data_IF_969852387368
#
_entry.id   IF_969852387368
#
_cell.length_a   1.000
_cell.length_b   1.000
_cell.length_c   1.000
_cell.angle_alpha   90.00
_cell.angle_beta   90.00
_cell.angle_gamma   90.00
#
_symmetry.space_group_name_H-M   'P 1'
#
loop_
_entity.id
_entity.type
_entity.pdbx_description
1 polymer ?
#
# COMPACT_ATOMS: atom_id res chain seq x y z
N UNK A 1 -5.43 3.97 20.43
CA UNK A 1 -5.74 4.09 19.43
C UNK A 1 -7.02 3.31 18.74
N UNK A 2 -7.73 3.81 18.49
CA UNK A 2 -9.13 2.95 17.52
C UNK A 2 -9.31 3.79 16.49
N UNK A 3 -9.50 3.71 15.33
CA UNK A 3 -9.20 4.54 14.35
C UNK A 3 -8.95 3.80 13.09
N UNK A 4 -7.88 2.44 13.07
CA UNK A 4 -7.76 2.15 11.86
C UNK A 4 -8.75 1.37 10.94
N UNK A 5 -10.18 0.88 11.18
CA UNK A 5 -11.05 0.08 10.34
C UNK A 5 -11.99 0.38 9.92
N UNK A 6 -12.07 1.58 9.60
CA UNK A 6 -13.58 2.18 9.58
C UNK A 6 -13.12 3.43 8.01
N UNK A 7 -12.46 1.78 7.01
CA UNK A 7 -11.78 3.05 6.27
C UNK A 7 -12.15 2.48 4.68
N UNK A 8 -13.04 1.33 4.42
CA UNK A 8 -12.95 0.88 3.44
C UNK A 8 -13.18 1.89 2.45
N UNK A 9 -14.30 2.75 2.39
CA UNK A 9 -15.05 3.57 1.46
C UNK A 9 -13.86 4.54 1.22
N UNK A 10 -12.98 5.62 2.29
CA UNK A 10 -11.95 6.29 2.53
C UNK A 10 -10.81 5.69 1.86
N UNK A 11 -10.43 4.19 2.08
CA UNK A 11 -9.03 4.09 1.27
C UNK A 11 -9.70 3.71 -0.18
N UNK A 12 -10.89 4.22 -0.78
CA UNK A 12 -10.45 4.24 -2.41
C UNK A 12 -9.93 5.38 -2.29
N UNK A 13 -9.50 6.74 -1.41
CA UNK A 13 -8.72 8.14 -1.56
C UNK A 13 -7.37 8.00 -0.56
N UNK A 14 -7.99 7.18 0.13
CA UNK A 14 -6.78 7.00 1.85
C UNK A 14 -5.74 5.89 1.69
N UNK A 15 -6.54 4.43 0.85
CA UNK A 15 -5.26 3.49 0.46
C UNK A 15 -4.33 4.12 -0.02
N UNK A 16 -4.32 4.80 -1.05
CA UNK A 16 -3.37 5.36 -1.88
C UNK A 16 -2.26 6.08 -0.79
N UNK A 17 -2.23 6.14 0.46
CA UNK A 17 -0.80 6.47 1.32
C UNK A 17 -0.03 5.25 1.94
N UNK A 18 -0.76 4.40 0.98
CA UNK A 18 0.80 3.05 0.50
C UNK A 18 1.28 3.78 -0.87
N UNK A 19 2.47 4.13 -0.70
CA UNK A 19 3.30 3.67 -2.16
C UNK A 19 2.84 2.54 -3.14
N UNK A 20 1.93 2.46 -4.19
CA UNK A 20 2.13 1.66 -5.00
C UNK A 20 3.26 1.98 -6.00
N UNK A 21 4.68 1.18 -5.57
CA UNK A 21 5.71 1.51 -6.36
C UNK A 21 5.28 -0.37 -7.32
N UNK A 22 5.08 0.07 -8.14
CA UNK A 22 4.55 -1.29 -9.16
C UNK A 22 4.01 -0.34 -10.61
N UNK A 23 4.20 -0.22 -11.57
CA UNK A 23 4.16 -0.17 -12.79
C UNK A 23 4.39 1.95 -13.41
N UNK A 24 5.75 1.83 -13.66
CA UNK A 24 5.89 3.21 -14.15
C UNK A 24 6.16 2.98 -15.95
N UNK A 25 4.21 3.53 -16.56
CA UNK A 25 4.81 3.83 -17.79
C UNK A 25 4.81 4.80 -18.02
N UNK A 26 5.04 5.50 -18.74
CA UNK A 26 4.42 6.75 -19.32
C UNK A 26 2.86 6.74 -20.53
N UNK A 27 1.92 6.76 -19.43
CA UNK A 27 0.50 7.81 -20.00
C UNK A 27 0.82 8.76 -19.84
N UNK A 28 0.44 9.17 -21.41
CA UNK A 28 -0.15 11.34 -20.85
C UNK A 28 -0.19 10.92 -19.00
N UNK A 29 0.48 11.59 -18.29
CA UNK A 29 0.14 11.29 -17.05
C UNK A 29 -0.57 12.56 -16.58
N UNK A 30 -2.03 11.92 -16.45
CA UNK A 30 -2.97 12.73 -15.64
C UNK A 30 -2.19 12.55 -14.46
N UNK A 31 -1.52 13.56 -13.74
CA UNK A 31 -0.54 13.21 -12.96
C UNK A 31 -1.33 13.97 -11.79
N UNK A 32 -1.84 12.44 -10.99
CA UNK A 32 -3.44 13.09 -10.44
C UNK A 32 -3.48 11.42 -9.43
N UNK A 33 -4.62 11.69 -8.82
CA UNK A 33 -5.08 10.40 -7.80
C UNK A 33 -6.02 9.84 -8.96
N UNK A 34 -6.21 10.93 -9.96
CA UNK A 34 -7.43 9.80 -11.06
C UNK A 34 -7.07 8.97 -11.71
N UNK A 35 -5.58 8.20 -11.42
CA UNK A 35 -4.99 7.14 -11.67
C UNK A 35 -5.07 5.95 -10.42
N UNK A 36 -6.27 6.34 -9.42
CA UNK A 36 -6.67 5.33 -8.32
C UNK A 36 -7.86 4.57 -8.95
N UNK A 37 -8.60 5.88 -9.83
CA UNK A 37 -9.88 5.54 -9.94
C UNK A 37 -9.46 4.61 -11.49
N UNK A 38 -8.79 5.28 -12.30
CA UNK A 38 -8.50 4.13 -13.55
C UNK A 38 -7.71 2.58 -12.96
N UNK A 39 -7.69 2.47 -11.81
CA UNK A 39 -7.29 0.99 -11.21
C UNK A 39 -8.34 0.30 -10.20
N UNK A 40 -9.60 0.91 -10.49
CA UNK A 40 -10.39 0.19 -9.84
C UNK A 40 -10.82 -1.39 -9.64
N UNK A 41 -10.56 -1.98 -10.56
CA UNK A 41 -10.11 -3.38 -10.38
C UNK A 41 -9.23 -4.28 -9.51
N UNK A 42 -7.86 -3.19 -9.63
CA UNK A 42 -6.74 -3.89 -8.54
C UNK A 42 -7.13 -3.44 -7.24
N UNK A 43 -7.85 -2.17 -7.29
CA UNK A 43 -8.08 -1.94 -5.41
C UNK A 43 -9.08 -2.76 -5.15
N UNK A 44 -10.31 -3.15 -5.85
CA UNK A 44 -11.49 -4.44 -5.53
C UNK A 44 -10.60 -6.08 -4.84
N UNK A 45 -9.84 -6.38 -6.47
CA UNK A 45 -9.04 -7.13 -6.08
C UNK A 45 -8.34 -7.41 -4.73
N UNK A 46 -7.67 -6.44 -4.70
CA UNK A 46 -6.78 -6.04 -3.35
C UNK A 46 -7.73 -6.40 -2.03
N UNK A 47 -8.66 -5.95 -1.58
CA UNK A 47 -9.42 -5.25 -0.71
C UNK A 47 -10.18 -6.55 -0.47
N UNK A 48 -10.48 -7.25 -1.82
CA UNK A 48 -11.40 -8.56 -1.48
C UNK A 48 -10.77 -10.03 -1.10
N UNK A 49 -9.53 -10.00 -1.37
CA UNK A 49 -8.44 -10.67 -0.53
C UNK A 49 -7.97 -10.26 0.61
N UNK A 50 -8.23 -9.17 0.96
CA UNK A 50 -7.93 -8.58 2.48
C UNK A 50 -9.58 -9.25 3.20
N UNK A 51 -10.52 -8.91 2.84
CA UNK A 51 -11.52 -8.88 4.09
C UNK A 51 -11.95 -10.98 3.95
N UNK A 52 -11.16 -11.83 2.57
CA UNK A 52 -11.59 -12.96 2.56
C UNK A 52 -10.55 -13.53 3.80
N UNK A 53 -9.45 -12.99 3.57
CA UNK A 53 -8.47 -13.55 4.48
C UNK A 53 -8.96 -13.18 6.48
N UNK A 54 -9.55 -12.09 6.57
CA UNK A 54 -10.09 -11.35 7.70
C UNK A 54 -10.35 -12.07 8.51
N UNK A 55 -12.06 -12.38 7.38
CA UNK A 55 -13.48 -13.17 7.99
C UNK A 55 -12.71 -15.07 7.12
N UNK A 56 -12.41 -15.29 7.31
CA UNK A 56 -11.87 -16.90 6.99
C UNK A 56 -13.13 -17.10 5.60
N UNK A 57 -13.29 -16.79 5.01
CA UNK A 57 -14.23 -16.79 3.77
C UNK A 57 -13.65 -17.56 2.74
N UNK A 58 -14.79 -18.73 2.95
CA UNK A 58 -14.71 -20.04 2.01
C UNK A 58 -14.42 -19.59 0.30
N UNK A 59 -13.74 -19.88 -0.27
CA UNK A 59 -14.15 -19.91 -1.72
C UNK A 59 -15.36 -19.46 -2.33
N UNK A 60 -16.07 -20.38 -2.08
CA UNK A 60 -17.57 -19.57 -3.09
C UNK A 60 -18.25 -18.26 -2.04
N UNK A 61 -17.52 -17.97 -0.95
CA UNK A 61 -17.82 -16.39 -0.23
C UNK A 61 -16.98 -15.47 -0.72
N UNK A 62 -15.73 -15.90 -1.10
CA UNK A 62 -14.38 -14.68 -1.46
C UNK A 62 -14.88 -13.85 -2.85
N UNK A 63 -15.54 -15.55 -3.86
CA UNK A 63 -15.81 -14.82 -5.00
C UNK A 63 -17.19 -13.89 -5.12
N UNK A 64 -18.20 -13.91 -4.24
CA UNK A 64 -19.67 -13.87 -3.86
C UNK A 64 -19.13 -12.36 -3.35
N UNK A 65 -17.92 -12.04 -2.60
CA UNK A 65 -17.47 -11.01 -2.04
C UNK A 65 -17.27 -10.21 -2.78
N UNK A 66 -15.92 -10.65 -3.92
CA UNK A 66 -15.32 -9.60 -4.60
C UNK A 66 -16.52 -9.55 -6.01
N UNK A 67 -17.60 -10.43 -6.55
CA UNK A 67 -18.00 -9.72 -7.40
C UNK A 67 -19.63 -8.31 -6.95
N UNK A 68 -19.51 -9.10 -5.50
CA UNK A 68 -20.62 -7.80 -4.90
C UNK A 68 -19.83 -6.20 -4.70
N UNK A 69 -18.72 -6.53 -4.65
CA UNK A 69 -17.41 -5.38 -4.41
C UNK A 69 -17.31 -4.29 -5.88
N UNK A 70 -17.03 -5.64 -6.55
CA UNK A 70 -17.21 -4.80 -7.87
C UNK A 70 -18.35 -4.17 -8.42
N UNK A 71 -19.61 -5.31 -8.24
CA UNK A 71 -21.01 -4.04 -8.79
C UNK A 71 -21.13 -3.19 -8.27
N UNK A 72 -21.18 -2.76 -6.91
CA UNK A 72 -21.31 -1.49 -5.85
C UNK A 72 -20.36 -0.27 -6.35
N UNK A 73 -18.98 -1.18 -6.97
CA UNK A 73 -18.00 0.27 -7.08
C UNK A 73 -18.53 0.86 -8.43
N UNK A 74 -18.73 -0.24 -9.57
CA UNK A 74 -19.24 -0.04 -10.76
C UNK A 74 -20.60 0.91 -10.71
N UNK A 75 -21.59 0.36 -9.84
CA UNK A 75 -22.69 1.21 -9.76
C UNK A 75 -22.47 2.56 -9.44
N UNK A 76 -21.75 3.27 -8.47
CA UNK A 76 -21.53 4.15 -8.07
C UNK A 76 -20.49 5.35 -9.04
N UNK A 77 -19.39 4.72 -9.63
CA UNK A 77 -18.72 5.06 -10.24
C UNK A 77 -19.27 5.65 -12.08
N UNK A 78 -20.02 5.17 -12.42
CA UNK A 78 -21.02 4.65 -13.61
C UNK A 78 -21.70 6.18 -13.80
N UNK A 79 -22.31 6.51 -12.75
CA UNK A 79 -22.98 8.08 -12.45
C UNK A 79 -22.31 9.02 -12.11
N UNK A 80 -20.69 9.12 -11.41
CA UNK A 80 -20.33 10.36 -10.64
C UNK A 80 -18.83 10.05 -10.89
N UNK A 81 -18.30 9.28 -11.59
CA UNK A 81 -16.42 9.03 -12.15
C UNK A 81 -16.62 10.95 -12.33
N UNK A 82 -17.14 11.77 -13.58
CA UNK A 82 -16.24 12.19 -13.72
C UNK A 82 -16.32 13.81 -12.37
N UNK A 83 -17.69 14.14 -11.82
CA UNK A 83 -17.69 14.53 -10.85
C UNK A 83 -16.67 14.18 -9.44
N UNK A 84 -16.58 12.77 -9.20
CA UNK A 84 -15.38 12.84 -7.89
C UNK A 84 -14.08 12.82 -8.85
N UNK A 85 -13.52 12.62 -9.94
CA UNK A 85 -12.43 12.71 -10.16
C UNK A 85 -11.66 14.25 -10.36
N UNK A 86 -13.70 15.22 -10.30
CA UNK A 86 -12.69 16.54 -10.17
C UNK A 86 -12.92 17.15 -8.86
N UNK A 87 -13.39 16.42 -8.09
CA UNK A 87 -13.61 16.83 -6.25
C UNK A 87 -12.41 16.37 -6.11
N UNK A 88 -12.09 15.27 -6.55
CA UNK A 88 -10.11 14.35 -6.00
C UNK A 88 -9.23 15.10 -6.65
N UNK A 89 -9.03 15.14 -7.38
CA UNK A 89 -8.17 15.88 -7.73
C UNK A 89 -8.16 17.53 -7.99
N UNK A 90 -9.11 18.49 -7.27
CA UNK A 90 -8.92 19.77 -6.68
C UNK A 90 -8.47 19.90 -5.17
N UNK A 91 -9.12 18.23 -4.08
CA UNK A 91 -8.84 18.00 -3.29
C UNK A 91 -7.53 18.03 -2.84
N UNK A 92 -6.31 17.00 -3.97
CA UNK A 92 -5.14 16.94 -3.79
C UNK A 92 -4.26 18.58 -3.89
N UNK A 93 -4.85 19.17 -5.56
CA UNK A 93 -4.29 20.32 -5.36
C UNK A 93 -3.87 21.25 -4.01
N UNK A 94 -5.25 21.26 -3.36
CA UNK A 94 -5.18 22.10 -2.52
C UNK A 94 -4.38 21.70 -1.14
N UNK A 95 -4.19 20.47 -0.98
CA UNK A 95 -3.48 19.58 0.19
C UNK A 95 -1.87 19.80 -0.46
N UNK A 96 -1.49 20.05 -1.61
CA UNK A 96 -0.06 20.05 -2.36
C UNK A 96 0.55 21.50 -2.29
N UNK A 97 -0.56 22.45 -1.54
CA UNK A 97 -0.26 23.95 -1.63
C UNK A 97 -0.95 24.41 -2.29
N UNK A 98 -2.19 24.35 -3.46
CA UNK A 98 -2.52 25.34 -4.53
C UNK A 98 -3.11 26.07 -3.36
N UNK A 99 -3.44 27.06 -4.16
CA UNK A 99 -4.48 28.40 -3.39
C UNK A 99 -6.26 27.73 -3.53
N UNK A 100 -6.69 27.90 -2.32
CA UNK A 100 -8.44 27.85 -2.38
C UNK A 100 -8.76 28.99 -1.40
N UNK A 101 -10.07 29.39 -2.19
CA UNK A 101 -11.00 30.96 -1.28
C UNK A 101 -11.91 29.83 -0.79
N UNK A 102 -11.85 30.69 0.21
CA UNK A 102 -13.52 30.02 1.20
C UNK A 102 -14.84 29.51 0.52
N UNK A 103 -15.15 30.41 -0.74
CA UNK A 103 -15.99 30.16 -1.10
C UNK A 103 -16.28 29.39 -2.12
N UNK A 104 -15.08 29.03 -2.69
CA UNK A 104 -14.67 27.67 -3.18
C UNK A 104 -14.62 26.63 -2.48
N UNK A 105 -14.02 26.47 -1.19
CA UNK A 105 -14.55 25.17 -0.12
C UNK A 105 -15.78 25.04 -0.02
N UNK A 106 -16.52 26.34 0.37
CA UNK A 106 -18.16 26.24 0.16
C UNK A 106 -18.98 25.15 -0.59
N UNK A 107 -18.15 25.51 -2.19
CA UNK A 107 -18.52 25.04 -3.45
C UNK A 107 -18.32 23.29 -3.42
N UNK A 108 -16.76 23.61 -2.95
CA UNK A 108 -16.35 21.94 -3.18
C UNK A 108 -17.57 20.90 -2.47
N UNK A 109 -17.42 21.23 -0.89
CA UNK A 109 -18.08 20.89 0.34
C UNK A 109 -19.97 20.45 -0.29
N UNK A 110 -20.32 21.55 -1.04
CA UNK A 110 -21.81 21.29 -1.71
C UNK A 110 -22.13 20.12 -2.39
N UNK A 111 -20.94 19.94 -3.63
CA UNK A 111 -20.81 19.00 -4.47
C UNK A 111 -20.13 17.55 -3.81
N UNK A 112 -19.28 17.71 -2.70
CA UNK A 112 -18.84 16.48 -2.20
C UNK A 112 -20.18 15.88 -1.66
N UNK A 113 -20.64 16.63 -0.44
CA UNK A 113 -21.56 15.78 0.31
C UNK A 113 -23.28 15.19 -0.45
N UNK A 114 -23.39 15.14 -1.61
CA UNK A 114 -24.69 14.11 -2.24
C UNK A 114 -23.43 13.22 -2.67
N UNK A 115 -22.43 13.14 -3.41
CA UNK A 115 -22.06 12.04 -3.56
C UNK A 115 -21.39 11.06 -2.51
N UNK A 116 -21.16 12.01 -1.22
CA UNK A 116 -21.28 10.99 -0.11
C UNK A 116 -21.99 10.16 0.84
N UNK A 117 -23.35 10.87 0.43
CA UNK A 117 -24.44 10.56 0.98
C UNK A 117 -24.64 8.98 0.03
N UNK A 118 -24.96 9.33 -0.77
CA UNK A 118 -25.16 8.27 -2.36
C UNK A 118 -24.37 7.09 -1.94
N UNK A 119 -22.88 7.51 -2.22
CA UNK A 119 -22.27 6.36 -1.46
C UNK A 119 -22.08 5.57 -0.09
N UNK A 120 -22.50 6.32 0.79
CA UNK A 120 -22.40 5.91 2.28
C UNK A 120 -23.76 4.63 2.33
N UNK A 121 -25.16 5.04 1.48
CA UNK A 121 -26.27 4.51 0.89
C UNK A 121 -25.91 3.19 0.33
N UNK A 122 -24.98 3.01 -1.15
CA UNK A 122 -24.64 1.93 -2.01
C UNK A 122 -23.74 1.08 -0.87
N UNK A 123 -22.97 1.47 0.16
CA UNK A 123 -22.13 0.89 1.50
C UNK A 123 -22.71 0.24 2.40
N UNK A 124 -24.10 0.67 2.97
CA UNK A 124 -24.83 0.17 3.82
C UNK A 124 -25.49 -1.23 3.08
N UNK A 125 -26.02 -0.72 2.13
CA UNK A 125 -26.80 -1.74 0.84
C UNK A 125 -26.23 -3.22 0.71
N UNK A 126 -24.78 -2.51 0.49
CA UNK A 126 -24.03 -4.00 -0.04
C UNK A 126 -23.73 -4.55 1.30
N UNK A 127 -23.70 -3.98 2.44
CA UNK A 127 -22.84 -4.66 3.34
C UNK A 127 -23.92 -5.36 4.52
N UNK A 128 -25.39 -5.14 4.02
CA UNK A 128 -26.57 -5.81 4.16
C UNK A 128 -26.68 -7.00 3.83
N UNK A 129 -26.30 -7.06 2.19
CA UNK A 129 -26.67 -7.95 1.56
C UNK A 129 -24.96 -8.91 1.43
N UNK A 130 -23.89 -8.63 1.86
CA UNK A 130 -22.87 -9.76 2.08
C UNK A 130 -22.97 -10.02 3.43
N UNK A 131 -23.56 -9.31 4.42
CA UNK A 131 -23.74 -10.16 5.86
C UNK A 131 -24.95 -11.44 5.84
N UNK A 132 -25.67 -11.72 4.54
CA UNK A 132 -26.56 -12.57 4.20
C UNK A 132 -25.64 -13.79 4.31
N UNK A 133 -24.75 -13.68 3.25
CA UNK A 133 -23.53 -14.89 3.27
C UNK A 133 -23.14 -15.13 4.30
N UNK A 134 -22.84 -14.64 5.35
CA UNK A 134 -21.81 -14.75 6.25
C UNK A 134 -22.15 -15.91 7.36
N UNK A 135 -21.37 -16.75 8.36
CA UNK A 135 -21.92 -17.82 9.36
C UNK A 135 -22.03 -16.82 10.62
N UNK A 136 -22.37 -17.17 11.33
CA UNK A 136 -22.86 -16.50 12.82
C UNK A 136 -21.42 -16.20 13.22
N UNK A 137 -20.24 -16.35 12.96
CA UNK A 137 -19.11 -16.36 13.86
C UNK A 137 -18.82 -14.98 13.24
N UNK A 138 -18.74 -15.12 11.33
CA UNK A 138 -18.44 -13.94 10.71
C UNK A 138 -19.23 -12.83 10.75
N UNK A 139 -20.65 -13.05 11.16
CA UNK A 139 -21.66 -12.20 11.09
C UNK A 139 -21.26 -11.26 12.82
N UNK A 140 -20.70 -11.54 13.81
CA UNK A 140 -20.65 -11.02 15.10
C UNK A 140 -19.03 -10.03 14.64
N UNK A 141 -18.16 -10.39 13.97
CA UNK A 141 -16.82 -9.51 13.34
C UNK A 141 -17.46 -8.58 12.71
N UNK A 142 -18.16 -8.98 11.76
CA UNK A 142 -19.25 -7.68 10.73
C UNK A 142 -19.67 -6.78 11.44
N UNK A 143 -20.92 -6.91 12.43
CA UNK A 143 -21.57 -6.20 13.44
C UNK A 143 -20.75 -5.54 14.43
N UNK A 144 -19.58 -5.93 14.91
CA UNK A 144 -18.59 -5.13 15.34
C UNK A 144 -17.80 -3.84 14.24
N UNK A 145 -17.17 -4.62 13.17
CA UNK A 145 -17.01 -3.31 12.00
C UNK A 145 -17.91 -2.71 11.47
N UNK A 146 -19.07 -2.86 11.64
CA UNK A 146 -20.16 -1.84 11.06
C UNK A 146 -20.08 -0.90 11.99
N UNK A 147 -20.47 -1.01 12.78
CA UNK A 147 -20.06 0.14 14.44
C UNK A 147 -19.36 0.89 14.04
N UNK A 148 -17.78 0.42 13.61
CA UNK A 148 -16.74 1.49 13.18
C UNK A 148 -16.80 1.84 12.31
N UNK A 149 -17.40 1.45 11.12
CA UNK A 149 -17.90 2.40 9.89
C UNK A 149 -18.76 3.39 10.13
N UNK A 150 -19.60 3.30 11.29
CA UNK A 150 -21.00 3.91 11.46
C UNK A 150 -20.45 5.48 11.74
N UNK A 151 -19.35 5.11 13.07
CA UNK A 151 -19.00 6.23 13.51
C UNK A 151 -18.05 7.44 12.56
N UNK A 152 -17.22 6.57 11.49
CA UNK A 152 -16.49 7.12 10.62
C UNK A 152 -17.45 7.31 9.72
N UNK A 153 -18.62 7.15 9.11
CA UNK A 153 -19.32 8.17 8.83
C UNK A 153 -19.87 9.02 8.58
N UNK A 154 -20.26 8.86 10.70
CA UNK A 154 -20.67 10.73 11.00
C UNK A 154 -19.57 11.36 11.03
N UNK A 155 -18.61 11.01 11.45
CA UNK A 155 -17.37 11.77 11.69
C UNK A 155 -16.50 13.00 9.75
N UNK A 156 -17.10 12.17 9.12
CA UNK A 156 -16.81 12.52 7.87
C UNK A 156 -18.02 13.59 7.73
N UNK A 157 -19.56 12.74 7.74
CA UNK A 157 -20.57 13.95 7.48
C UNK A 157 -20.60 15.16 8.35
N UNK A 158 -19.76 14.96 9.60
CA UNK A 158 -19.95 16.34 10.66
C UNK A 158 -18.75 17.11 9.68
N UNK A 159 -17.94 16.48 8.87
CA UNK A 159 -16.81 17.65 8.39
C UNK A 159 -17.24 18.32 7.24
N UNK A 160 -18.14 17.44 6.17
CA UNK A 160 -18.51 18.41 4.93
C UNK A 160 -19.82 18.99 5.47
N UNK A 161 -20.50 19.03 6.52
CA UNK A 161 -21.19 19.80 6.92
C UNK A 161 -20.78 21.35 7.76
N UNK A 162 -19.60 20.98 7.95
CA UNK A 162 -18.87 22.24 8.75
C UNK A 162 -18.10 22.98 7.64
N UNK A 163 -17.87 22.41 6.32
CA UNK A 163 -17.68 22.89 5.07
C UNK A 163 -18.36 23.40 4.33
N UNK A 164 -19.26 22.63 4.85
CA UNK A 164 -21.05 23.47 3.91
C UNK A 164 -21.27 24.69 4.43
N UNK A 165 -21.08 24.77 5.96
CA UNK A 165 -21.69 25.92 6.85
C UNK A 165 -20.49 26.71 6.99
N UNK A 166 -19.26 27.03 6.00
CA UNK A 166 -18.74 27.82 6.36
C UNK A 166 -17.46 27.51 7.72
N UNK A 167 -17.66 26.56 8.74
CA UNK A 167 -17.39 26.53 9.86
C UNK A 167 -15.46 26.05 9.43
N UNK A 168 -15.57 25.47 8.65
CA UNK A 168 -13.84 24.84 8.83
C UNK A 168 -13.43 25.80 7.23
N UNK A 169 -12.07 26.38 8.00
CA UNK A 169 -11.29 27.13 7.27
C UNK A 169 -10.51 26.36 6.04
N UNK A 170 -9.54 27.01 5.28
CA UNK A 170 -9.06 26.55 3.88
C UNK A 170 -7.76 26.00 4.81
N UNK A 171 -7.15 26.29 5.53
CA UNK A 171 -6.03 26.07 6.22
C UNK A 171 -6.16 24.65 7.14
N UNK A 172 -7.59 24.52 7.73
CA UNK A 172 -7.93 23.13 8.36
C UNK A 172 -8.19 22.22 7.62
N UNK A 173 -9.11 22.40 6.57
CA UNK A 173 -8.75 21.70 5.17
C UNK A 173 -7.64 21.18 4.82
N UNK A 174 -7.05 22.33 4.56
CA UNK A 174 -5.44 21.43 3.58
C UNK A 174 -4.83 20.09 4.75
N UNK A 175 -4.99 20.80 6.09
CA UNK A 175 -4.09 19.71 7.18
C UNK A 175 -5.62 19.50 8.67
N UNK A 176 -6.22 18.54 8.43
CA UNK A 176 -7.15 18.00 9.28
C UNK A 176 -6.82 17.94 10.60
N UNK A 177 -5.05 17.62 11.00
CA UNK A 177 -4.78 17.22 11.96
C UNK A 177 -4.04 18.44 12.66
N UNK A 178 -3.90 19.25 11.92
CA UNK A 178 -3.40 20.60 12.82
C UNK A 178 -4.68 21.47 13.44
N UNK A 179 -5.57 21.15 13.09
CA UNK A 179 -6.73 21.79 13.94
C UNK A 179 -6.58 21.21 15.15
N UNK A 180 -6.18 21.65 16.14
CA UNK A 180 -6.74 21.46 17.59
C UNK A 180 -8.65 21.81 17.68
N UNK A 181 -8.84 20.76 18.11
CA UNK A 181 -10.27 21.42 18.70
C UNK A 181 -9.96 22.63 19.35
N UNK A 182 -10.94 23.29 18.54
CA UNK A 182 -11.38 25.09 18.46
C UNK A 182 -11.39 24.83 20.02
N UNK A 183 -10.71 25.86 20.87
CA UNK A 183 -10.77 26.04 22.35
C UNK A 183 -12.58 26.58 22.54
N UNK A 184 -12.96 25.56 23.32
CA UNK A 184 -14.42 25.48 23.41
C UNK A 184 -14.30 27.24 24.12
N UNK A 185 -15.44 27.72 23.31
CA UNK A 185 -15.68 29.10 24.03
C UNK A 185 -15.61 29.30 25.55
N UNK A 186 -14.74 29.62 25.91
CA UNK A 186 -14.58 29.66 27.03
C UNK A 186 -15.94 30.83 27.44
N UNK A 187 -16.91 29.94 27.79
CA UNK A 187 -18.00 30.55 28.25
C UNK A 187 -17.26 31.30 29.41
N UNK A 188 -17.57 33.20 28.90
CA UNK A 188 -17.02 34.41 30.10
C UNK A 188 -17.75 33.64 31.35
N UNK A 189 -16.91 33.53 32.09
CA UNK A 189 -17.27 33.23 33.64
C UNK A 189 -17.20 33.88 34.01
N UNK A 190 -18.56 34.47 34.14
CA UNK A 190 -18.95 35.43 34.52
C UNK A 190 -18.02 36.29 35.98
N UNK A 191 -17.42 37.02 36.26
CA UNK A 191 -16.48 37.74 37.17
C UNK A 191 -17.49 37.54 38.18
N UNK A 192 -17.90 36.77 38.66
CA UNK A 192 -18.23 36.89 39.92
C UNK A 192 -17.24 36.42 41.11
N UNK A 193 -16.93 36.89 41.66
CA UNK A 193 -15.96 37.18 42.79
C UNK A 193 -15.84 35.74 43.74
N UNK A 194 -15.07 35.19 43.79
CA UNK A 194 -14.48 33.83 44.08
C UNK A 194 -15.28 34.11 45.86
N UNK A 195 -16.05 32.89 46.43
CA UNK A 195 -16.55 32.65 47.61
C UNK A 195 -15.19 32.90 48.26
N UNK A 196 -15.09 34.05 49.39
CA UNK A 196 -14.00 33.90 50.29
C UNK A 196 -14.24 32.79 51.60
N UNK A 197 -13.82 31.78 51.28
CA UNK A 197 -13.74 30.21 51.70
C UNK A 197 -13.07 31.09 53.33
N UNK A 198 -13.50 31.20 54.45
CA UNK A 198 -13.44 31.10 55.36
C UNK A 198 -12.48 30.23 56.41
N UNK A 199 -11.15 30.20 56.90
CA UNK A 199 -9.94 29.69 57.05
C UNK A 199 -9.98 28.61 58.18
N UNK A 200 -11.48 28.55 58.82
CA UNK A 200 -12.04 28.07 60.23
C UNK A 200 -12.38 26.52 59.85
N UNK A 201 -12.43 26.06 58.52
CA UNK A 201 -12.52 24.40 58.65
C UNK A 201 -11.74 23.37 58.13
N UNK A 202 -10.59 23.72 58.73
CA UNK A 202 -9.11 23.03 57.97
C UNK A 202 -8.69 21.92 59.20
N UNK A 203 -9.39 21.39 60.29
CA UNK A 203 -9.37 20.52 61.14
C UNK A 203 -10.14 19.42 61.62
N UNK A 204 -10.09 18.91 60.44
CA UNK A 204 -10.85 17.17 60.98
C UNK A 204 -10.64 16.50 59.62
N UNK A 205 -9.21 16.09 59.04
CA UNK A 205 -9.48 14.53 58.75
C UNK A 205 -7.98 13.90 59.31
N UNK A 206 -9.15 12.65 59.55
CA UNK A 206 -8.11 11.51 60.08
C UNK A 206 -6.84 11.05 58.95
N UNK A 207 -6.11 10.70 59.84
CA UNK A 207 -4.58 10.38 59.08
C UNK A 207 -4.69 9.39 58.08
N UNK A 208 -4.35 9.35 56.95
CA UNK A 208 -4.21 7.95 56.29
C UNK A 208 -3.92 7.04 56.67
N UNK A 209 -4.44 6.12 56.17
CA UNK A 209 -3.45 4.48 56.89
C UNK A 209 -2.65 4.51 55.53
N UNK A 210 -1.51 3.82 56.51
CA UNK A 210 -0.37 3.28 56.23
C UNK A 210 -0.17 2.56 54.98
N UNK A 211 0.55 2.63 53.81
CA UNK A 211 0.74 1.74 52.84
C UNK A 211 0.78 0.36 52.89
N UNK A 212 0.05 -0.47 52.09
CA UNK A 212 -0.30 -2.04 52.62
C UNK A 212 0.85 -2.45 51.83
N UNK A 213 1.91 -4.15 52.36
CA UNK A 213 2.80 -4.12 51.64
C UNK A 213 2.10 -5.12 50.59
N UNK A 214 2.89 -5.39 49.47
CA UNK A 214 2.20 -6.16 48.22
C UNK A 214 2.39 -8.08 48.78
N UNK A 215 1.72 -8.70 48.35
CA UNK A 215 1.33 -9.96 48.83
C UNK A 215 2.57 -10.51 48.27
N UNK A 216 3.37 -10.97 49.50
CA UNK A 216 4.74 -12.39 49.14
C UNK A 216 3.60 -13.06 47.89
N UNK A 217 4.61 -13.13 46.71
CA UNK A 217 4.51 -14.19 45.43
C UNK A 217 4.79 -15.47 46.23
N UNK A 218 3.55 -16.52 46.25
CA UNK A 218 3.73 -18.20 46.55
C UNK A 218 4.33 -18.81 45.59
N UNK A 219 5.12 -19.25 45.95
CA UNK A 219 6.24 -20.40 45.17
C UNK A 219 4.70 -20.84 44.59
N UNK A 220 4.70 -21.02 43.15
CA UNK A 220 4.11 -22.60 42.46
C UNK A 220 5.13 -23.86 42.47
N UNK A 221 4.69 -24.42 42.91
CA UNK A 221 5.68 -25.75 42.48
C UNK A 221 5.77 -25.76 41.58
N UNK A 222 7.00 -26.07 40.25
CA UNK A 222 7.14 -26.61 39.10
C UNK A 222 6.88 -28.53 38.95
N UNK A 223 5.78 -28.26 37.73
CA UNK A 223 5.50 -29.80 37.44
C UNK A 223 6.90 -30.54 36.74
N UNK A 224 6.87 -31.76 37.93
CA UNK A 224 8.34 -32.93 37.56
C UNK A 224 7.43 -33.42 36.39
N UNK A 225 8.73 -33.92 35.51
CA UNK A 225 8.64 -34.71 34.25
C UNK A 225 7.45 -35.94 34.97
N UNK A 226 6.52 -36.56 34.77
CA UNK A 226 5.94 -37.79 34.35
C UNK A 226 6.52 -38.53 33.48
N UNK A 227 7.42 -39.60 33.65
CA UNK A 227 8.42 -41.01 33.27
C UNK A 227 6.93 -41.44 33.41
N UNK A 228 6.75 -42.09 31.87
CA UNK A 228 6.08 -43.30 31.96
C UNK A 228 4.75 -43.37 31.07
N UNK A 229 4.99 -42.80 29.77
CA UNK A 229 3.92 -42.94 28.74
C UNK A 229 4.24 -43.73 28.11
N UNK A 230 3.55 -45.51 27.84
CA UNK A 230 3.89 -46.37 26.91
C UNK A 230 3.48 -45.76 26.01
N UNK A 231 5.15 -46.41 24.50
CA UNK A 231 4.92 -46.02 23.55
C UNK A 231 2.78 -46.51 22.63
N UNK A 232 2.73 -45.75 21.55
CA UNK A 232 1.62 -45.90 20.92
C UNK A 232 1.46 -47.64 19.81
N UNK A 233 0.29 -48.03 19.35
CA UNK A 233 0.60 -49.18 19.27
C UNK A 233 1.08 -49.31 17.25
N UNK A 234 1.99 -49.88 17.36
CA UNK A 234 2.16 -50.28 15.93
C UNK A 234 1.19 -51.03 15.19
N UNK A 235 0.89 -50.06 14.09
CA UNK A 235 -0.22 -50.31 13.19
C UNK A 235 0.86 -51.28 11.90
N UNK A 236 -0.16 -52.51 12.14
CA UNK A 236 -0.03 -53.31 11.06
C UNK A 236 -0.47 -52.61 9.73
N UNK A 237 -0.43 -53.33 8.48
CA UNK A 237 -0.73 -52.83 7.36
C UNK A 237 -1.73 -54.11 6.62
N UNK A 238 -3.44 -54.26 6.94
CA UNK A 238 -4.15 -54.97 6.76
C UNK A 238 -3.66 -54.91 4.53
N UNK A 239 -4.21 -56.42 4.15
CA UNK A 239 -4.08 -56.19 2.74
C UNK A 239 -5.69 -56.47 2.22
N UNK A 240 -5.85 -55.44 1.09
CA UNK A 240 -7.01 -56.11 0.32
C UNK A 240 -8.24 -56.02 0.38
N UNK A 241 -9.00 -54.71 0.02
CA UNK A 241 -10.45 -54.39 -0.11
C UNK A 241 -10.84 -54.01 -1.66
N UNK A 242 -11.28 -55.00 -2.21
CA UNK A 242 -12.32 -54.95 -3.42
C UNK A 242 -13.37 -54.33 -3.73
N UNK A 243 -13.79 -53.49 -4.53
CA UNK A 243 -15.02 -53.26 -5.29
C UNK A 243 -15.80 -51.83 -4.54
N UNK A 244 -16.00 -50.87 -5.57
CA UNK A 244 -17.38 -50.13 -5.47
C UNK A 244 -17.08 -49.34 -5.63
N UNK A 245 -17.39 -48.84 -7.47
CA UNK A 245 -18.40 -47.51 -7.65
C UNK A 245 -17.74 -46.44 -8.07
N UNK A 246 -17.32 -46.42 -9.50
CA UNK A 246 -17.04 -45.46 -10.02
C UNK A 246 -17.86 -44.78 -10.91
N UNK A 247 -18.29 -43.62 -11.15
CA UNK A 247 -19.53 -43.23 -11.51
C UNK A 247 -19.13 -42.55 -13.44
N UNK A 248 -19.95 -42.72 -14.53
CA UNK A 248 -18.84 -42.53 -15.88
C UNK A 248 -18.40 -41.03 -15.68
N UNK A 249 -17.16 -40.94 -17.03
CA UNK A 249 -16.90 -39.90 -17.33
C UNK A 249 -17.55 -39.64 -18.61
N UNK A 250 -17.74 -38.09 -19.02
CA UNK A 250 -18.36 -37.80 -20.10
C UNK A 250 -17.11 -37.61 -21.11
N UNK A 251 -17.53 -38.36 -22.23
CA UNK A 251 -16.94 -38.52 -23.18
C UNK A 251 -16.98 -37.37 -23.78
N UNK A 252 -15.59 -36.57 -23.99
CA UNK A 252 -15.36 -35.25 -24.87
C UNK A 252 -15.02 -35.67 -26.42
N UNK A 253 -15.25 -35.15 -27.27
CA UNK A 253 -14.57 -35.48 -28.67
C UNK A 253 -13.17 -35.36 -28.88
N UNK A 254 -12.72 -35.91 -29.90
CA UNK A 254 -10.97 -36.26 -30.00
C UNK A 254 -10.98 -34.98 -30.68
N UNK A 255 -10.25 -33.80 -30.31
CA UNK A 255 -9.56 -32.94 -31.72
C UNK A 255 -8.75 -33.80 -32.28
N UNK A 256 -8.67 -33.53 -33.68
CA UNK A 256 -8.16 -33.90 -34.51
C UNK A 256 -6.58 -33.49 -34.77
N UNK A 257 -5.54 -33.99 -34.42
CA UNK A 257 -3.62 -33.67 -34.38
C UNK A 257 -3.76 -32.66 -36.02
N UNK A 258 -3.29 -31.67 -36.23
CA UNK A 258 -2.65 -31.06 -37.53
C UNK A 258 -1.62 -31.72 -37.82
N UNK A 259 -1.07 -31.91 -39.25
CA UNK A 259 -0.04 -32.18 -39.77
C UNK A 259 0.93 -31.35 -39.44
N UNK A 260 2.35 -31.79 -39.69
CA UNK A 260 3.40 -31.02 -39.80
C UNK A 260 3.85 -30.56 -41.38
N UNK A 261 3.45 -29.50 -42.02
CA UNK A 261 3.58 -28.95 -43.16
C UNK A 261 5.62 -28.81 -43.47
N UNK A 262 5.92 -29.21 -45.16
CA UNK A 262 6.95 -29.01 -45.35
C UNK A 262 7.66 -27.84 -45.26
N UNK A 263 8.64 -27.23 -44.76
CA UNK A 263 9.64 -25.93 -45.02
C UNK A 263 10.75 -26.36 -46.14
N UNK A 264 10.35 -25.31 -47.34
CA UNK A 264 11.34 -25.29 -47.99
C UNK A 264 11.94 -24.54 -47.91
N UNK A 265 13.13 -25.09 -48.19
CA UNK A 265 14.96 -24.74 -48.51
C UNK A 265 14.84 -23.74 -49.59
N UNK A 266 14.72 -22.24 -49.43
CA UNK A 266 14.89 -20.91 -50.49
C UNK A 266 16.09 -20.21 -49.86
N UNK A 267 17.33 -20.49 -50.35
CA UNK A 267 18.74 -19.61 -50.10
C UNK A 267 18.74 -19.09 -50.91
N UNK A 268 18.89 -17.48 -51.54
CA UNK A 268 20.28 -17.27 -52.11
C UNK A 268 21.32 -16.19 -51.36
N UNK A 269 22.51 -16.34 -51.38
CA UNK A 269 23.14 -15.64 -52.47
C UNK A 269 24.63 -14.72 -51.92
N UNK A 270 25.63 -15.22 -51.62
CA UNK A 270 26.66 -14.21 -51.60
C UNK A 270 26.25 -12.84 -52.42
N UNK A 271 27.14 -11.31 -52.04
CA UNK A 271 28.07 -10.45 -52.81
C UNK A 271 28.71 -9.72 -51.97
N UNK A 272 30.25 -9.65 -52.09
CA UNK A 272 31.00 -8.74 -51.53
C UNK A 272 31.04 -7.47 -52.22
N UNK A 273 31.45 -6.50 -51.84
CA UNK A 273 32.58 -5.48 -52.47
C UNK A 273 31.99 -4.11 -51.14
N UNK A 274 33.04 -3.14 -51.20
CA UNK A 274 32.49 -1.79 -51.40
C UNK A 274 33.89 -0.85 -50.13
N UNK A 275 34.61 -0.74 -49.91
CA UNK A 275 35.58 0.40 -49.14
C UNK A 275 35.41 0.96 -50.15
N UNK A 276 35.54 2.34 -49.81
CA UNK A 276 36.36 3.31 -50.46
C UNK A 276 37.23 4.59 -48.86
N UNK A 277 38.66 4.71 -49.41
CA UNK A 277 39.45 5.53 -48.74
C UNK A 277 38.48 7.32 -48.76
N UNK A 278 38.99 7.70 -47.81
CA UNK A 278 40.25 8.72 -47.67
C UNK A 278 40.27 9.64 -48.47
N UNK A 279 39.56 10.93 -48.66
CA UNK A 279 40.75 11.93 -48.95
C UNK A 279 40.31 13.00 -47.95
N UNK A 280 40.93 14.52 -47.85
CA UNK A 280 41.00 16.03 -48.18
C UNK A 280 40.18 16.37 -46.80
N UNK A 281 41.75 17.48 -46.25
CA UNK A 281 41.47 18.63 -45.82
C UNK A 281 41.79 19.73 -46.66
N UNK A 282 40.96 20.92 -46.99
CA UNK A 282 42.10 21.88 -46.58
C UNK A 282 41.60 23.00 -45.94
N UNK A 283 42.34 24.34 -45.60
CA UNK A 283 42.35 25.13 -44.59
C UNK A 283 42.25 26.67 -45.13
N UNK A 284 41.26 27.47 -44.28
CA UNK A 284 41.70 28.89 -44.33
C UNK A 284 41.24 29.34 -43.21
N UNK A 285 42.69 29.99 -42.07
CA UNK A 285 42.34 31.30 -40.90
C UNK A 285 41.28 32.45 -41.87
N UNK A 286 40.28 33.32 -40.94
CA UNK A 286 40.97 34.31 -40.91
C UNK A 286 39.91 35.44 -39.48
N UNK A 287 40.63 36.51 -38.85
CA UNK A 287 41.12 36.81 -37.78
C UNK A 287 39.60 38.08 -37.81
N UNK A 288 39.64 38.67 -36.71
CA UNK A 288 39.15 39.66 -35.57
C UNK A 288 37.19 39.22 -35.75
N UNK A 289 37.18 39.99 -34.38
CA UNK A 289 37.12 41.60 -33.80
C UNK A 289 36.11 40.98 -32.45
N UNK A 290 37.17 41.61 -30.81
CA UNK A 290 36.66 41.64 -29.73
C UNK A 290 36.03 43.21 -30.35
N UNK A 291 34.66 43.18 -29.20
CA UNK A 291 34.20 44.62 -28.54
C UNK A 291 34.13 44.29 -27.34
N UNK A 292 35.00 44.80 -26.48
CA UNK A 292 34.37 44.94 -24.62
C UNK A 292 32.67 45.90 -24.76
N UNK A 293 32.22 45.01 -24.07
CA UNK A 293 30.89 45.84 -23.84
C UNK A 293 30.52 45.43 -22.30
N UNK A 294 30.20 46.30 -21.48
CA UNK A 294 30.14 46.04 -19.82
C UNK A 294 28.37 45.40 -19.79
N UNK A 295 28.45 44.55 -18.27
CA UNK A 295 27.83 43.31 -18.47
C UNK A 295 25.96 43.50 -18.13
N UNK A 296 25.55 43.37 -19.03
CA UNK A 296 23.82 43.49 -18.84
C UNK A 296 23.47 42.13 -18.10
N UNK A 297 22.66 42.85 -16.82
CA UNK A 297 22.10 41.79 -16.20
C UNK A 297 21.01 41.20 -17.23
N UNK A 298 21.51 39.60 -17.18
CA UNK A 298 20.31 38.42 -17.29
C UNK A 298 19.78 38.13 -15.93
N UNK A 299 18.26 37.01 -16.04
CA UNK A 299 17.56 37.37 -15.21
C UNK A 299 17.92 35.86 -14.78
N UNK A 300 17.92 35.79 -13.70
CA UNK A 300 18.19 34.44 -12.59
C UNK A 300 17.12 33.38 -13.27
N UNK A 301 17.85 32.67 -14.27
CA UNK A 301 16.28 31.26 -14.41
C UNK A 301 17.48 30.32 -14.85
N UNK A 302 17.03 29.02 -14.12
CA UNK A 302 17.31 27.64 -14.28
C UNK A 302 18.63 27.06 -13.31
N UNK A 303 17.72 26.91 -12.39
CA UNK A 303 18.62 26.05 -11.29
C UNK A 303 17.42 24.89 -11.44
N UNK A 304 18.39 23.76 -11.55
CA UNK A 304 18.26 22.10 -11.78
C UNK A 304 16.84 22.00 -11.89
N UNK A 305 16.23 21.14 -13.35
CA UNK A 305 15.53 20.43 -13.49
C UNK A 305 16.24 19.40 -13.85
N UNK A 306 16.70 19.10 -13.56
CA UNK A 306 17.50 17.21 -13.63
C UNK A 306 17.01 16.28 -12.71
N UNK A 307 15.96 15.82 -12.17
CA UNK A 307 16.19 14.91 -11.34
C UNK A 307 15.13 13.89 -12.01
N UNK A 308 14.60 13.95 -13.24
CA UNK A 308 13.50 13.47 -13.96
C UNK A 308 13.49 12.09 -14.39
N UNK A 309 14.76 11.50 -14.92
CA UNK A 309 14.76 9.91 -15.05
C UNK A 309 15.67 8.98 -14.27
N UNK A 310 14.75 8.86 -12.93
CA UNK A 310 15.04 7.82 -12.31
C UNK A 310 14.98 6.06 -13.04
N UNK A 311 16.18 6.10 -13.37
CA UNK A 311 16.35 4.32 -13.70
C UNK A 311 15.62 3.36 -13.60
N UNK A 312 14.17 2.50 -13.97
CA UNK A 312 13.41 1.77 -13.48
C UNK A 312 14.23 0.60 -12.92
N UNK A 313 14.38 0.42 -11.58
CA UNK A 313 14.75 -0.53 -11.37
C UNK A 313 15.79 -0.09 -10.05
N UNK A 314 15.80 0.72 -9.31
CA UNK A 314 16.00 0.94 -7.89
C UNK A 314 15.07 1.21 -7.21
N UNK A 315 13.80 0.62 -7.06
CA UNK A 315 12.74 1.36 -6.27
C UNK A 315 12.87 -0.06 -4.88
N UNK A 316 13.61 -1.53 -5.42
CA UNK A 316 13.50 -2.38 -4.84
C UNK A 316 14.66 -1.99 -3.52
N UNK A 317 15.90 -1.29 -3.66
CA UNK A 317 16.40 -0.75 -2.38
C UNK A 317 16.14 -0.06 -1.58
N UNK A 318 15.13 1.07 -1.96
CA UNK A 318 14.11 1.75 -1.11
C UNK A 318 13.55 0.97 -0.30
N UNK A 319 12.59 -0.36 -0.71
CA UNK A 319 11.95 -1.34 0.09
C UNK A 319 12.65 -2.08 1.19
N UNK A 320 13.89 -2.55 0.91
CA UNK A 320 14.30 -3.30 1.21
C UNK A 320 14.93 -2.25 2.83
N UNK A 321 15.65 -1.30 2.69
CA UNK A 321 16.01 -0.38 3.46
C UNK A 321 14.75 -0.20 4.50
N UNK A 322 13.64 -0.19 4.05
CA UNK A 322 12.32 0.06 4.95
C UNK A 322 12.32 -1.31 5.66
N UNK A 323 12.49 -1.82 5.18
CA UNK A 323 12.10 -3.25 5.83
C UNK A 323 13.18 -3.73 6.78
N UNK A 324 14.51 -3.38 6.75
CA UNK A 324 15.43 -3.82 7.52
C UNK A 324 14.99 -2.59 8.76
N UNK A 325 14.52 -1.58 8.23
CA UNK A 325 15.01 -0.72 9.41
C UNK A 325 13.15 -0.69 10.13
N UNK A 326 12.73 -1.54 9.61
CA UNK A 326 11.58 -2.17 10.38
C UNK A 326 11.52 -2.89 11.50
N UNK A 327 12.72 -4.03 10.80
CA UNK A 327 13.11 -5.03 11.75
C UNK A 327 13.99 -4.72 13.14
N UNK A 328 14.87 -3.68 12.76
CA UNK A 328 15.61 -3.16 13.23
C UNK A 328 14.76 -2.60 14.77
N UNK A 329 13.98 -1.88 14.28
CA UNK A 329 12.85 -1.32 15.34
C UNK A 329 12.15 -2.64 15.88
N UNK A 330 11.59 -3.19 15.10
CA UNK A 330 10.70 -4.01 15.94
C UNK A 330 11.36 -5.14 16.86
N UNK A 331 12.59 -5.50 16.44
CA UNK A 331 13.60 -6.84 17.48
C UNK A 331 14.32 -5.87 18.62
N UNK A 332 14.20 -4.38 18.45
CA UNK A 332 15.23 -3.37 19.38
C UNK A 332 16.64 -3.86 19.16
N UNK A 333 17.12 -4.12 18.03
CA UNK A 333 18.28 -4.54 17.69
C UNK A 333 19.75 -3.27 18.66
N UNK A 334 20.40 -4.68 19.16
CA UNK A 334 21.82 -3.52 19.71
C UNK A 334 22.37 -3.03 18.49
N UNK A 335 23.05 -2.02 18.50
CA UNK A 335 24.14 -0.94 17.81
C UNK A 335 24.54 -2.56 17.29
N UNK A 336 25.49 -3.19 17.98
CA UNK A 336 26.38 -4.44 16.83
C UNK A 336 25.48 -5.07 16.21
N UNK A 337 24.14 -6.09 16.35
CA UNK A 337 23.42 -6.16 15.66
C UNK A 337 22.80 -5.34 14.41
N UNK A 338 22.94 -4.07 14.42
CA UNK A 338 22.28 -3.25 13.87
C UNK A 338 23.17 -3.15 12.78
N UNK A 339 24.65 -3.03 12.77
CA UNK A 339 25.22 -2.77 11.91
C UNK A 339 25.64 -4.34 11.35
N UNK A 340 25.30 -5.31 11.98
CA UNK A 340 25.37 -6.84 11.24
C UNK A 340 24.21 -6.71 10.27
N UNK A 341 23.07 -5.92 10.46
CA UNK A 341 22.00 -5.79 9.73
C UNK A 341 22.06 -5.26 8.65
N UNK A 342 22.45 -3.70 8.77
CA UNK A 342 23.04 -2.98 8.05
C UNK A 342 24.54 -3.81 6.95
N UNK A 343 25.59 -4.30 7.14
CA UNK A 343 26.12 -5.17 6.25
C UNK A 343 24.98 -6.39 5.40
N UNK A 344 24.39 -7.06 5.95
CA UNK A 344 23.57 -8.22 5.34
C UNK A 344 22.96 -7.04 4.87
N UNK A 345 21.74 -5.86 4.74
CA UNK A 345 21.47 -5.55 3.82
C UNK A 345 22.58 -4.94 2.12
N UNK A 346 23.69 -4.59 2.62
CA UNK A 346 24.60 -3.88 1.30
C UNK A 346 24.86 -5.18 0.83
N UNK A 347 25.07 -5.93 1.45
CA UNK A 347 25.60 -7.41 0.29
C UNK A 347 24.80 -7.82 -0.21
N UNK A 348 23.35 -8.36 0.23
CA UNK A 348 22.62 -8.38 -0.72
C UNK A 348 22.51 -6.86 -1.86
N UNK A 349 21.92 -6.14 -1.41
CA UNK A 349 22.13 -5.04 -2.47
C UNK A 349 23.40 -5.14 -3.48
N UNK A 350 24.71 -5.18 -3.07
CA UNK A 350 25.63 -5.45 -4.60
C UNK A 350 25.09 -6.83 -4.90
N UNK A 351 24.77 -7.71 -4.45
CA UNK A 351 23.95 -9.33 -4.85
C UNK A 351 22.97 -9.01 -6.25
N UNK A 352 22.10 -7.89 -5.83
CA UNK A 352 21.03 -7.71 -6.57
C UNK A 352 21.71 -7.00 -7.70
N UNK A 353 22.26 -5.91 -7.31
CA UNK A 353 23.33 -4.76 -8.87
C UNK A 353 23.70 -5.44 -9.17
N UNK A 354 24.65 -6.47 -9.09
CA UNK A 354 25.55 -7.42 -10.02
C UNK A 354 24.69 -8.17 -10.93
N UNK A 355 23.91 -8.75 -10.19
CA UNK A 355 22.49 -9.30 -11.49
C UNK A 355 22.26 -8.54 -12.26
N UNK A 356 21.60 -6.89 -11.92
CA UNK A 356 20.92 -6.15 -12.86
C UNK A 356 22.18 -5.56 -13.55
N UNK A 357 23.04 -5.48 -13.02
CA UNK A 357 24.31 -4.91 -14.25
C UNK A 357 24.50 -5.64 -15.56
N UNK A 358 23.98 -7.28 -15.61
CA UNK A 358 24.33 -8.49 -16.26
C UNK A 358 22.79 -8.18 -17.24
N UNK A 359 22.12 -7.62 -16.10
CA UNK A 359 20.55 -7.89 -17.31
C UNK A 359 20.67 -6.44 -18.08
N UNK A 360 21.44 -5.46 -17.84
CA UNK A 360 20.91 -4.38 -18.18
C UNK A 360 20.26 -4.02 -19.26
N UNK A 361 21.49 -4.45 -20.34
CA UNK A 361 20.58 -4.17 -21.62
C UNK A 361 19.19 -5.37 -22.30
N UNK A 362 19.19 -5.93 -21.20
CA UNK A 362 17.63 -6.83 -21.83
C UNK A 362 16.86 -6.01 -21.22
N UNK A 363 16.41 -5.79 -20.07
CA UNK A 363 16.03 -4.47 -19.56
C UNK A 363 15.72 -3.39 -20.36
N UNK A 364 16.73 -2.79 -20.65
CA UNK A 364 16.47 -1.59 -21.76
C UNK A 364 15.85 -2.02 -22.99
N UNK A 365 16.08 -2.63 -23.66
CA UNK A 365 15.29 -3.41 -24.56
C UNK A 365 13.70 -3.38 -24.46
N UNK A 366 13.49 -4.30 -23.51
CA UNK A 366 11.97 -4.61 -23.35
C UNK A 366 11.48 -3.46 -22.79
N UNK A 367 12.32 -2.56 -22.33
CA UNK A 367 11.82 -0.98 -21.43
C UNK A 367 11.44 0.22 -23.42
N UNK A 368 12.16 -0.06 -24.03
CA UNK A 368 12.11 0.39 -25.46
C UNK A 368 10.64 -0.19 -26.46
N UNK A 369 10.62 -1.35 -26.30
CA UNK A 369 9.69 -2.14 -26.89
C UNK A 369 8.27 -1.68 -26.44
N UNK A 370 8.08 -1.21 -24.99
CA UNK A 370 7.07 -1.17 -23.94
C UNK A 370 7.20 0.41 -24.33
N UNK A 371 7.56 1.17 -24.86
CA UNK A 371 7.54 2.44 -24.83
C UNK A 371 7.17 2.67 -26.60
N UNK A 372 7.69 1.76 -27.29
CA UNK A 372 7.10 1.29 -28.76
C UNK A 372 5.41 0.95 -28.77
N UNK A 373 5.21 0.26 -28.07
CA UNK A 373 4.01 -0.26 -27.90
C UNK A 373 2.92 0.39 -27.37
N UNK A 374 3.14 1.36 -26.59
CA UNK A 374 2.46 2.36 -25.86
C UNK A 374 1.59 3.23 -27.25
N UNK A 375 1.88 3.39 -27.47
CA UNK A 375 0.87 4.42 -28.81
C UNK A 375 -0.06 3.37 -29.65
N UNK A 376 -0.27 2.32 -29.23
CA UNK A 376 -1.23 1.49 -30.23
C UNK A 376 -2.16 0.48 -29.31
N UNK A 377 -3.63 1.41 -29.44
CA UNK A 377 -4.32 0.47 -28.01
C UNK A 377 -4.60 -1.01 -28.64
N UNK A 378 -4.22 -1.28 -29.82
CA UNK A 378 -4.70 -2.78 -29.93
C UNK A 378 -3.86 -3.89 -29.69
N UNK A 379 -2.52 -3.33 -29.21
CA UNK A 379 -1.30 -4.26 -28.88
C UNK A 379 -1.77 -4.86 -27.08
N UNK A 380 -2.30 -4.79 -26.62
CA UNK A 380 -2.54 -5.45 -24.82
C UNK A 380 -1.74 -6.32 -25.33
N UNK A 381 -1.78 -7.57 -25.61
CA UNK A 381 -1.33 -8.88 -25.64
C UNK A 381 0.11 -9.04 -25.36
N UNK A 382 1.06 -7.97 -26.66
CA UNK A 382 2.65 -8.10 -26.82
C UNK A 382 2.53 -6.79 -24.90
N UNK A 383 1.97 -6.23 -25.05
CA UNK A 383 2.54 -5.36 -23.14
C UNK A 383 2.36 -6.19 -22.48
N UNK A 384 1.47 -7.62 -22.47
CA UNK A 384 1.24 -8.46 -21.12
C UNK A 384 2.84 -9.55 -21.33
N UNK A 385 3.01 -9.72 -22.72
CA UNK A 385 4.31 -10.75 -22.91
C UNK A 385 5.43 -10.19 -22.22
N UNK A 386 5.88 -8.68 -22.74
CA UNK A 386 6.92 -7.83 -21.66
C UNK A 386 6.99 -7.74 -20.52
N UNK A 387 5.38 -7.20 -20.24
CA UNK A 387 5.36 -7.20 -18.53
C UNK A 387 6.04 -8.81 -17.88
N UNK A 388 5.42 -9.84 -18.19
CA UNK A 388 5.69 -11.24 -18.19
C UNK A 388 7.45 -11.41 -18.19
N UNK A 389 7.69 -11.10 -19.36
CA UNK A 389 9.30 -11.37 -19.43
C UNK A 389 10.43 -10.50 -18.40
N UNK A 390 9.88 -8.95 -18.39
CA UNK A 390 10.39 -7.98 -17.34
C UNK A 390 10.58 -8.68 -15.70
N UNK A 391 9.16 -9.02 -15.42
CA UNK A 391 8.92 -9.91 -14.59
C UNK A 391 9.94 -11.04 -14.02
N UNK A 392 9.98 -12.14 -15.14
CA UNK A 392 10.73 -12.95 -15.04
C UNK A 392 12.20 -12.74 -14.55
N UNK A 393 12.78 -11.58 -15.36
CA UNK A 393 13.95 -10.93 -15.42
C UNK A 393 14.21 -10.65 -13.59
N UNK A 394 13.08 -9.99 -13.29
CA UNK A 394 13.64 -9.40 -11.55
C UNK A 394 13.17 -10.71 -10.50
N UNK A 395 12.57 -11.38 -11.29
CA UNK A 395 12.38 -12.77 -10.17
C UNK A 395 13.54 -12.88 -9.57
N UNK A 396 14.97 -13.08 -10.31
CA UNK A 396 16.28 -13.65 -8.80
C UNK A 396 16.73 -12.82 -7.72
N UNK A 397 15.98 -11.27 -8.02
CA UNK A 397 15.85 -10.14 -7.28
C UNK A 397 15.00 -10.33 -6.16
N UNK A 398 13.84 -10.68 -6.31
CA UNK A 398 13.04 -11.02 -5.31
C UNK A 398 13.31 -12.50 -4.53
N UNK A 399 14.17 -13.32 -5.22
CA UNK A 399 14.67 -14.46 -4.53
C UNK A 399 15.90 -14.39 -3.60
N UNK A 400 16.78 -13.16 -3.88
CA UNK A 400 17.57 -12.26 -2.59
C UNK A 400 17.15 -11.84 -1.84
N UNK A 401 15.98 -11.38 -1.73
CA UNK A 401 15.16 -10.77 -0.92
C UNK A 401 14.63 -11.95 0.24
N UNK A 402 14.06 -12.84 -0.25
CA UNK A 402 13.00 -14.13 0.26
C UNK A 402 14.11 -14.94 0.71
N UNK A 403 15.22 -15.53 0.12
CA UNK A 403 15.96 -16.47 0.52
C UNK A 403 17.04 -16.17 1.08
N UNK A 404 17.81 -14.90 1.06
CA UNK A 404 18.98 -14.31 1.66
C UNK A 404 18.99 -13.40 2.76
N UNK A 405 18.26 -12.43 2.46
CA UNK A 405 18.07 -11.08 3.00
C UNK A 405 16.97 -12.04 4.61
N UNK A 406 16.06 -12.08 4.40
CA UNK A 406 14.91 -12.05 5.31
C UNK A 406 15.41 -13.43 6.38
N UNK A 407 16.14 -14.58 6.02
CA UNK A 407 16.24 -15.70 6.66
C UNK A 407 17.95 -15.37 7.35
N UNK A 408 18.75 -14.27 6.74
CA UNK A 408 19.82 -14.01 7.39
C UNK A 408 19.57 -13.06 8.70
N UNK A 409 18.52 -12.20 8.61
CA UNK A 409 18.09 -11.05 9.41
C UNK A 409 17.71 -11.58 10.66
N UNK A 410 16.40 -12.56 10.46
CA UNK A 410 15.59 -13.53 11.49
C UNK A 410 16.66 -14.38 12.55
N UNK A 411 17.85 -14.18 12.19
CA UNK A 411 19.07 -15.01 13.35
C UNK A 411 19.44 -14.00 13.99
N UNK A 412 19.51 -12.91 13.39
CA UNK A 412 20.42 -11.94 14.54
C UNK A 412 19.32 -11.54 16.00
N UNK A 413 18.21 -11.32 15.85
CA UNK A 413 17.23 -11.07 17.60
C UNK A 413 17.57 -12.37 18.29
N UNK A 414 17.87 -12.17 19.73
CA UNK A 414 17.94 -12.73 20.61
C UNK A 414 16.53 -13.49 20.97
N UNK A 415 16.96 -14.86 21.34
CA UNK A 415 15.51 -15.50 21.94
C UNK A 415 14.53 -14.55 23.11
N UNK A 416 15.28 -13.55 23.41
CA UNK A 416 14.53 -12.55 24.50
C UNK A 416 13.98 -11.59 23.53
N UNK A 417 14.63 -11.29 22.74
CA UNK A 417 14.42 -10.08 21.93
C UNK A 417 12.83 -10.60 21.14
N UNK A 418 12.56 -12.04 20.48
CA UNK A 418 11.58 -12.62 19.80
C UNK A 418 10.82 -12.84 20.54
N UNK A 419 10.78 -12.72 22.23
CA UNK A 419 9.90 -13.55 22.80
C UNK A 419 9.20 -12.05 23.29
N UNK A 420 9.79 -10.81 22.88
CA UNK A 420 9.68 -9.39 23.83
C UNK A 420 8.34 -9.16 22.18
N UNK A 421 9.27 -9.06 20.89
CA UNK A 421 8.23 -8.77 20.12
C UNK A 421 7.27 -9.46 19.73
N UNK A 422 7.31 -10.61 20.06
CA UNK A 422 5.78 -11.45 19.87
C UNK A 422 4.86 -11.14 20.97
N UNK A 423 5.16 -10.83 22.54
CA UNK A 423 4.31 -10.07 23.51
C UNK A 423 3.82 -8.81 22.94
N UNK A 424 4.70 -7.94 22.89
CA UNK A 424 4.23 -6.85 21.96
C UNK A 424 3.69 -6.84 20.98
N UNK A 425 3.08 -7.63 20.49
CA UNK A 425 2.58 -8.03 19.15
C UNK A 425 1.12 -8.15 19.57
N UNK A 426 1.50 -9.43 20.67
CA UNK A 426 -0.08 -9.69 21.32
C UNK A 426 -0.84 -9.36 22.68
N UNK A 427 -0.48 -8.04 23.02
CA UNK A 427 -0.62 -6.80 23.82
C UNK A 427 -2.09 -6.05 22.63
N UNK A 428 -2.78 -6.38 22.57
CA UNK A 428 -3.78 -5.33 22.02
C UNK A 428 -3.84 -4.05 22.48
N UNK A 429 -3.45 -3.28 21.48
CA UNK A 429 -3.15 -1.90 21.45
C UNK A 429 -4.46 -1.02 22.54
N UNK A 430 -4.31 -1.24 23.82
CA UNK A 430 -5.19 -0.64 24.59
C UNK A 430 -5.04 0.68 24.35
N UNK A 431 -6.73 1.48 24.13
CA UNK A 431 -7.07 2.23 24.21
C UNK A 431 -6.32 3.68 24.98
N UNK A 432 -4.88 4.23 24.47
CA UNK A 432 -4.59 5.39 25.27
C UNK A 432 -5.55 6.36 25.71
N UNK A 433 -5.48 6.75 26.93
CA UNK A 433 -6.29 6.87 27.64
C UNK A 433 -6.70 8.85 27.17
#
# INVERSE_FOLDING_TARGET
>A
MPVRLAYALFLLISAAVWPAAAQSEPRERTSGYSAIIDNIDLLVENYSRFVARKYDLNEQQAEITRNLLRERSYEFLNKHEDELRNLVDRLFEVRSGAEMSQEELLDWGRRALPLYNEAKKIIADGNEQWRAILNDEQKKTHDEDLKLMQQSFQTTEEQLNRINSGQMTVDEFRNPRRARPTPRPVTARSSGSPPVISKADAESLPPAPPPVPPPALRNVPQPQPSDGAPPPPEVEPQPGGQGEGQPPEPKLPSAEKPQPGKLTDERPGASQKGQPADTGRPPTDTRTKTPSGPPQLAPEGRVERRERNKPAGKDFESEWDRYVQEFIARYKLDDAQTQQAQSILKDCKEQANRYLAGKKSEIEQLDQRLAGLKADKNKNKEVAELDAQRKKIMEPIGDVFEKQLKPRLEKLPTRKQRAEAEAAAKKPASKKP
#
